data_IF_418640295778
#
_entry.id   IF_418640295778
#
_cell.length_a   1.000
_cell.length_b   1.000
_cell.length_c   1.000
_cell.angle_alpha   90.00
_cell.angle_beta   90.00
_cell.angle_gamma   90.00
#
_symmetry.space_group_name_H-M   'P 1'
#
loop_
_entity.id
_entity.type
_entity.pdbx_description
1 polymer ?
#
# COMPACT_ATOMS: atom_id res chain seq x y z
N UNK A 1 3.81 0.48 -13.68
CA UNK A 1 3.10 2.20 -13.64
C UNK A 1 2.29 2.18 -14.55
N UNK A 2 1.27 1.64 -14.88
CA UNK A 2 0.00 1.46 -14.71
C UNK A 2 -0.94 2.36 -14.31
N UNK A 3 -0.76 1.15 -12.74
CA UNK A 3 -2.04 1.48 -11.70
C UNK A 3 -1.51 3.31 -11.23
N UNK A 4 -0.24 3.36 -10.81
CA UNK A 4 -0.11 5.18 -10.58
C UNK A 4 -0.44 5.94 -11.61
N UNK A 5 -0.83 5.85 -12.98
CA UNK A 5 -1.01 6.87 -14.02
C UNK A 5 -2.02 6.59 -13.81
N UNK A 6 -3.24 5.34 -13.41
CA UNK A 6 -4.53 5.75 -13.82
C UNK A 6 -4.98 6.27 -12.08
N UNK A 7 -4.39 5.85 -10.92
CA UNK A 7 -5.01 6.21 -9.25
C UNK A 7 -4.10 7.14 -8.80
N UNK A 8 -3.00 7.78 -8.90
CA UNK A 8 -2.47 8.68 -8.48
C UNK A 8 -3.42 10.10 -8.64
N UNK A 9 -3.28 11.04 -7.46
CA UNK A 9 -3.76 11.80 -7.59
C UNK A 9 -2.57 13.31 -7.11
N UNK A 10 -2.31 14.10 -6.98
CA UNK A 10 -1.34 15.53 -6.38
C UNK A 10 -1.97 15.37 -4.55
N UNK A 11 -3.07 15.19 -4.67
CA UNK A 11 -3.74 15.70 -3.33
C UNK A 11 -4.19 14.22 -2.79
N UNK A 12 -3.57 12.99 -2.79
CA UNK A 12 -3.74 12.08 -2.05
C UNK A 12 -3.37 11.82 -1.02
N UNK A 13 -4.16 11.60 -0.14
CA UNK A 13 -4.07 10.91 1.63
C UNK A 13 -2.45 9.99 1.71
N UNK A 14 -2.08 10.51 2.80
CA UNK A 14 -0.90 9.29 2.99
C UNK A 14 -1.24 7.94 3.52
N UNK A 15 -2.81 7.47 3.87
CA UNK A 15 -3.47 6.07 3.97
C UNK A 15 -3.79 5.79 2.61
N UNK A 16 -4.42 6.41 1.59
CA UNK A 16 -4.36 6.27 0.31
C UNK A 16 -3.20 5.59 -0.47
N UNK A 17 -2.08 6.68 -0.17
CA UNK A 17 -1.09 6.31 -0.66
C UNK A 17 -0.18 5.02 -0.45
N UNK A 18 -0.45 4.81 1.17
CA UNK A 18 0.18 3.50 1.15
C UNK A 18 -0.45 2.09 0.72
N UNK A 19 -1.74 2.22 0.55
CA UNK A 19 -2.46 1.31 -0.25
C UNK A 19 -2.37 1.13 -1.71
N UNK A 20 -2.00 2.60 -2.44
CA UNK A 20 -1.87 2.63 -3.56
C UNK A 20 -0.39 1.83 -3.99
N UNK A 21 0.67 2.32 -3.18
CA UNK A 21 2.08 1.75 -2.87
C UNK A 21 2.19 -0.17 -3.15
N UNK A 22 1.09 -0.08 -2.04
CA UNK A 22 1.13 -1.67 -1.66
C UNK A 22 0.18 -2.68 -3.03
N UNK A 23 -1.13 -2.17 -3.75
CA UNK A 23 -1.17 -2.42 -5.07
C UNK A 23 -0.14 -2.55 -5.83
N UNK A 24 0.50 -1.11 -6.14
CA UNK A 24 1.58 -1.50 -7.32
C UNK A 24 2.52 -2.56 -6.84
N UNK A 25 3.24 -2.92 -5.65
CA UNK A 25 3.93 -3.62 -5.09
C UNK A 25 3.50 -4.95 -5.37
N UNK A 26 2.30 -4.99 -5.00
CA UNK A 26 1.65 -6.49 -5.45
C UNK A 26 1.70 -6.76 -6.93
N UNK A 27 1.40 -5.99 -7.74
CA UNK A 27 1.41 -6.47 -9.22
C UNK A 27 2.98 -5.97 -9.63
N UNK A 28 3.95 -6.19 -9.05
CA UNK A 28 5.12 -6.07 -9.45
C UNK A 28 6.23 -6.89 -9.09
N UNK A 29 5.49 -8.16 -8.12
CA UNK A 29 6.35 -9.39 -7.30
C UNK A 29 5.63 -10.32 -8.02
N UNK A 30 6.05 -11.32 -8.23
CA UNK A 30 5.95 -12.94 -8.57
C UNK A 30 5.72 -13.03 -7.14
N UNK A 31 4.32 -13.05 -6.92
CA UNK A 31 3.82 -14.02 -5.54
C UNK A 31 2.91 -13.68 -5.01
N UNK A 32 2.55 -13.72 -3.69
CA UNK A 32 1.27 -13.13 -2.44
C UNK A 32 2.47 -12.06 -1.82
N UNK A 33 1.78 -11.16 -1.70
CA UNK A 33 2.29 -10.18 -0.92
C UNK A 33 1.98 -10.60 0.82
N UNK A 34 3.03 -10.45 1.60
CA UNK A 34 3.06 -10.72 3.22
C UNK A 34 3.53 -9.80 4.02
N UNK A 35 3.34 -10.19 5.47
CA UNK A 35 4.23 -8.97 6.38
C UNK A 35 5.81 -9.78 6.42
N UNK A 36 6.09 -10.90 5.80
CA UNK A 36 7.29 -11.52 5.74
C UNK A 36 8.13 -11.42 4.57
N UNK A 37 7.79 -10.21 3.41
CA UNK A 37 8.64 -10.22 2.12
C UNK A 37 8.44 -8.84 2.11
N UNK A 38 7.62 -7.34 2.93
CA UNK A 38 7.54 -6.43 2.91
C UNK A 38 7.52 -5.80 3.94
N UNK A 39 8.72 -4.70 3.76
CA UNK A 39 8.84 -3.38 4.97
C UNK A 39 8.44 -2.20 4.16
N UNK A 40 7.68 -1.43 5.37
CA UNK A 40 7.56 -0.16 4.77
C UNK A 40 8.08 0.59 6.01
N UNK A 41 7.78 2.18 5.50
CA UNK A 41 8.21 3.32 6.41
C UNK A 41 7.99 4.57 5.83
N UNK A 42 7.15 5.37 6.66
CA UNK A 42 6.41 6.52 6.34
C UNK A 42 7.62 8.17 6.98
N UNK A 43 7.62 8.93 6.10
CA UNK A 43 7.84 10.32 6.73
C UNK A 43 6.86 11.30 6.33
N UNK A 44 6.55 11.62 7.44
CA UNK A 44 5.39 12.96 7.52
C UNK A 44 5.86 14.06 7.19
N UNK A 45 4.94 15.25 6.70
CA UNK A 45 5.45 16.46 6.92
C UNK A 45 5.23 17.18 8.50
N UNK A 46 4.31 15.98 9.21
CA UNK A 46 3.82 17.15 10.61
C UNK A 46 5.08 16.55 11.63
N UNK A 47 5.86 15.64 11.61
CA UNK A 47 6.52 15.30 12.32
C UNK A 47 8.37 15.22 12.12
N UNK A 48 8.19 15.03 10.39
CA UNK A 48 9.37 14.71 9.90
C UNK A 48 10.41 14.27 10.24
N UNK A 49 9.61 12.69 10.79
CA UNK A 49 10.28 11.37 11.64
C UNK A 49 10.12 10.33 10.72
N UNK A 50 11.04 9.65 10.39
CA UNK A 50 11.76 8.16 9.70
C UNK A 50 10.50 7.24 11.13
N UNK A 51 9.41 6.76 10.50
CA UNK A 51 8.85 5.72 11.24
C UNK A 51 8.32 5.00 10.63
N UNK A 52 9.16 3.52 11.04
CA UNK A 52 9.15 2.31 10.23
C UNK A 52 7.51 1.84 11.08
N UNK A 53 6.81 1.24 10.15
CA UNK A 53 5.65 0.59 10.11
C UNK A 53 5.73 -0.82 10.79
N UNK A 54 4.83 -1.15 12.07
CA UNK A 54 5.28 -2.16 12.56
C UNK A 54 4.45 -3.51 11.63
N UNK A 55 4.47 -4.81 11.77
CA UNK A 55 3.89 -5.86 11.67
C UNK A 55 2.78 -6.05 11.28
N UNK A 56 2.04 -5.38 12.42
CA UNK A 56 0.65 -5.37 12.72
C UNK A 56 0.05 -4.73 11.83
N UNK A 57 0.48 -3.25 11.88
CA UNK A 57 -0.31 -2.48 11.36
C UNK A 57 -0.05 -2.54 9.43
N UNK A 58 1.01 -3.44 9.04
CA UNK A 58 1.71 -3.71 7.84
C UNK A 58 0.56 -5.23 7.31
N UNK A 59 0.28 -6.07 8.42
CA UNK A 59 -0.51 -7.10 8.12
C UNK A 59 -1.70 -6.50 7.98
N UNK A 60 -2.42 -5.01 8.12
CA UNK A 60 -3.59 -4.41 8.01
C UNK A 60 -3.84 -3.80 6.77
N UNK A 61 -2.94 -3.46 6.50
CA UNK A 61 -2.54 -2.96 5.19
C UNK A 61 -2.84 -3.40 3.93
N UNK A 62 -2.55 -4.99 4.22
CA UNK A 62 -2.28 -6.00 3.10
C UNK A 62 -3.32 -6.49 3.06
N UNK A 63 -4.05 -7.05 3.90
CA UNK A 63 -5.58 -7.38 3.96
C UNK A 63 -6.11 -6.57 3.68
N UNK A 64 -6.28 -4.85 3.74
CA UNK A 64 -7.22 -4.23 3.21
C UNK A 64 -7.15 -4.09 1.94
N UNK A 65 -5.81 -4.14 1.13
CA UNK A 65 -5.48 -4.29 -0.26
C UNK A 65 -5.69 -5.92 -0.93
N UNK A 66 -5.82 -6.85 -0.28
CA UNK A 66 -6.82 -8.11 -0.62
C UNK A 66 -8.53 -7.74 -1.24
N UNK A 67 -8.93 -7.44 -0.03
CA UNK A 67 -10.65 -7.31 -0.02
C UNK A 67 -10.66 -6.10 -1.17
N UNK A 68 -9.85 -5.23 -1.62
CA UNK A 68 -10.14 -4.27 -2.71
C UNK A 68 -9.59 -5.10 -4.05
N UNK A 69 -9.04 -6.02 -4.09
CA UNK A 69 -9.41 -6.40 -5.02
C UNK A 69 -9.96 -7.23 -5.62
N UNK A 70 -10.95 -8.60 -4.07
CA UNK A 70 -11.80 -8.84 -4.63
C UNK A 70 -13.07 -8.21 -4.98
N UNK A 71 -13.44 -7.08 -4.26
CA UNK A 71 -14.78 -5.90 -4.90
C UNK A 71 -14.29 -5.60 -6.50
N UNK A 72 -12.95 -5.55 -7.09
CA UNK A 72 -13.12 -5.02 -8.61
C UNK A 72 -13.53 -6.58 -9.47
N UNK A 73 -12.86 -7.25 -8.74
CA UNK A 73 -13.16 -8.61 -9.84
C UNK A 73 -14.01 -9.15 -9.12
N UNK A 74 -15.01 -8.91 -8.90
CA UNK A 74 -16.38 -9.34 -8.43
C UNK A 74 -18.03 -8.26 -9.45
N UNK A 75 -17.28 -7.04 -9.59
CA UNK A 75 -17.96 -5.87 -10.50
C UNK A 75 -17.56 -6.33 -12.01
#
# INVERSE_FOLDING_TARGET
MEIFEKEYSPDISIEDAIILSLRALKKSIEGELSKNNVEMAVISLEDKKFKKIDEESLNSYIEKVKEIKEEEDEE
#
